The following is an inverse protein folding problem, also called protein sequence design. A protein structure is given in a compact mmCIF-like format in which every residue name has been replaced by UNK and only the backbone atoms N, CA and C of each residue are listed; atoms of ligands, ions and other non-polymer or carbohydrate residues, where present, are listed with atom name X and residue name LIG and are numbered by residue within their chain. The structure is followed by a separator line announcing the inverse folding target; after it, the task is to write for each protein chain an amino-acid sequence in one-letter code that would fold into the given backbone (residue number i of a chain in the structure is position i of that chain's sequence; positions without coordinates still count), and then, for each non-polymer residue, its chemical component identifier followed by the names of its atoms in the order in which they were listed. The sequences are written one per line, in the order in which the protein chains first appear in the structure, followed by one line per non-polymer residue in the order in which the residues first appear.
data_IF_123502662127
#
_entry.id   IF_123502662127
#
_cell.length_a   1.000
_cell.length_b   1.000
_cell.length_c   1.000
_cell.angle_alpha   90.00
_cell.angle_beta   90.00
_cell.angle_gamma   90.00
#
_symmetry.space_group_name_H-M   'P 1'
#
loop_
_entity.id
_entity.type
_entity.pdbx_description
1 polymer ?
#
# COMPACT_ATOMS: atom_id res chain seq x y z
N UNK A 1 5.58 2.25 1.63
CA UNK A 1 5.29 2.41 3.12
C UNK A 1 6.03 3.38 4.12
N UNK A 2 4.47 4.40 4.38
CA UNK A 2 5.17 6.08 4.72
C UNK A 2 5.11 5.46 6.61
N UNK A 3 5.62 6.99 7.06
CA UNK A 3 5.48 6.52 8.68
C UNK A 3 5.51 7.90 9.46
N UNK A 4 4.53 8.73 9.61
CA UNK A 4 4.24 9.84 10.12
C UNK A 4 3.85 9.53 11.90
N UNK A 5 5.48 9.81 12.49
CA UNK A 5 5.08 10.56 14.33
C UNK A 5 4.66 11.23 14.07
N UNK A 6 4.38 11.79 15.84
CA UNK A 6 4.11 13.28 15.80
C UNK A 6 5.40 13.84 16.49
N UNK A 7 6.34 13.51 16.65
CA UNK A 7 7.72 14.49 16.79
C UNK A 7 8.61 13.45 15.79
N UNK A 8 9.80 14.13 15.27
CA UNK A 8 10.92 13.14 14.75
C UNK A 8 12.29 12.37 15.55
N UNK A 9 11.39 11.10 15.03
CA UNK A 9 11.45 9.29 15.89
C UNK A 9 12.47 8.59 15.29
N UNK A 10 13.30 7.93 15.87
CA UNK A 10 13.98 6.91 15.49
C UNK A 10 13.44 5.76 15.74
N UNK A 11 13.27 5.05 14.93
CA UNK A 11 12.29 3.83 14.28
C UNK A 11 12.98 2.81 13.52
N UNK A 12 12.80 1.68 13.95
CA UNK A 12 13.45 0.18 13.34
C UNK A 12 12.42 -0.50 13.16
N UNK A 13 12.37 -0.78 11.50
CA UNK A 13 11.04 -1.45 10.95
C UNK A 13 11.57 -2.38 10.35
N UNK A 14 10.44 -3.70 10.65
CA UNK A 14 11.09 -4.83 10.03
C UNK A 14 9.83 -5.87 9.04
N UNK A 15 9.75 -6.25 7.62
CA UNK A 15 9.06 -6.55 7.11
C UNK A 15 8.88 -8.37 6.74
N UNK A 16 8.62 -8.93 6.80
CA UNK A 16 8.85 -10.51 6.67
C UNK A 16 8.11 -11.18 5.24
N UNK A 17 8.18 -10.38 4.14
CA UNK A 17 6.69 -11.26 3.40
C UNK A 17 7.14 -12.63 2.73
N UNK A 18 6.32 -13.50 3.22
CA UNK A 18 6.40 -14.87 2.89
C UNK A 18 7.12 -15.38 1.63
N UNK A 19 6.66 -14.32 0.66
CA UNK A 19 7.78 -14.78 -0.60
C UNK A 19 8.98 -14.64 -0.81
N UNK A 20 9.18 -13.58 0.72
CA UNK A 20 10.33 -13.35 0.07
C UNK A 20 10.49 -12.18 -0.77
N UNK A 21 11.33 -11.27 -0.62
CA UNK A 21 11.73 -10.00 -1.30
C UNK A 21 12.57 -10.39 -2.77
N UNK A 22 11.84 -9.23 -3.73
CA UNK A 22 12.58 -9.44 -5.04
C UNK A 22 13.22 -7.79 -5.53
N UNK A 23 12.71 -6.79 -4.25
CA UNK A 23 13.45 -5.36 -4.67
C UNK A 23 13.38 -4.92 -3.10
N UNK A 24 14.20 -3.75 -3.06
CA UNK A 24 13.70 -2.84 -1.68
C UNK A 24 14.57 -1.93 -1.71
N UNK A 25 14.04 -0.56 -1.47
CA UNK A 25 14.87 0.74 -1.44
C UNK A 25 14.18 1.73 -0.03
N UNK A 26 14.97 1.67 0.85
CA UNK A 26 16.20 1.54 1.24
C UNK A 26 16.96 -0.23 1.14
N UNK A 27 17.85 -0.27 0.76
CA UNK A 27 18.17 -1.74 0.79
C UNK A 27 17.81 -2.49 2.13
N UNK A 28 17.40 -3.20 2.20
CA UNK A 28 16.98 -4.14 3.33
C UNK A 28 17.97 -5.16 3.65
N UNK A 29 18.64 -5.22 4.88
CA UNK A 29 19.00 -5.47 5.63
C UNK A 29 18.60 -6.82 6.42
N UNK A 30 18.82 -6.52 8.00
CA UNK A 30 17.89 -7.02 8.95
C UNK A 30 17.12 -5.82 9.52
N UNK A 31 15.93 -5.51 8.42
CA UNK A 31 15.12 -4.07 8.78
C UNK A 31 15.99 -2.69 8.36
N UNK A 32 14.80 -1.89 8.46
CA UNK A 32 15.11 -0.46 7.82
C UNK A 32 15.25 0.08 9.15
N UNK A 33 16.72 0.90 9.30
CA UNK A 33 16.81 2.11 10.80
C UNK A 33 16.30 3.53 10.02
N UNK A 34 15.50 4.31 10.45
CA UNK A 34 15.07 5.52 9.98
C UNK A 34 14.97 6.20 11.10
N UNK A 35 15.22 7.84 10.78
CA UNK A 35 15.00 8.57 11.17
C UNK A 35 13.60 9.02 10.77
N UNK A 36 12.35 9.18 11.13
CA UNK A 36 11.15 9.46 10.46
C UNK A 36 10.68 10.65 11.27
N UNK A 37 10.29 12.15 10.25
CA UNK A 37 9.67 13.26 10.54
C UNK A 37 8.04 13.46 10.32
N UNK A 38 8.10 13.93 10.90
CA UNK A 38 6.03 14.03 10.76
C UNK A 38 5.74 14.45 9.56
N UNK A 39 6.22 15.06 8.72
CA UNK A 39 6.22 15.58 7.20
C UNK A 39 6.46 14.20 6.39
N UNK A 40 6.83 12.81 6.71
CA UNK A 40 6.88 11.88 6.60
C UNK A 40 8.33 11.48 5.42
N UNK A 41 8.95 12.48 6.15
CA UNK A 41 10.80 12.17 5.24
C UNK A 41 10.95 11.24 6.41
N UNK A 42 11.99 10.32 5.29
CA UNK A 42 12.77 9.31 6.37
C UNK A 42 14.03 9.88 5.79
N UNK A 43 15.08 9.78 6.90
CA UNK A 43 16.24 9.38 6.77
C UNK A 43 17.06 8.14 6.74
N UNK A 44 17.42 7.25 6.22
CA UNK A 44 18.25 5.73 6.58
C UNK A 44 19.49 6.15 6.99
N UNK A 45 19.19 5.35 8.46
CA UNK A 45 20.67 5.68 9.44
C UNK A 45 21.98 4.89 8.92
N UNK A 46 21.23 4.31 7.46
CA UNK A 46 22.67 3.23 7.15
C UNK A 46 23.57 3.51 6.48
N UNK A 47 22.53 4.71 5.46
CA UNK A 47 23.26 5.34 4.27
C UNK A 47 23.50 6.71 4.30
N UNK A 48 22.66 7.35 4.91
CA UNK A 48 22.25 8.67 5.74
C UNK A 48 21.55 9.47 4.17
N UNK A 49 20.71 8.81 3.44
CA UNK A 49 19.83 9.11 2.61
C UNK A 49 18.59 9.55 2.50
N UNK A 50 17.85 10.15 2.25
CA UNK A 50 16.65 10.84 2.40
C UNK A 50 15.77 9.73 1.43
N UNK A 51 14.52 9.85 2.23
CA UNK A 51 13.54 9.10 1.05
C UNK A 51 12.19 9.29 1.56
N UNK A 52 11.30 9.20 0.35
CA UNK A 52 9.90 9.88 0.99
C UNK A 52 8.80 8.98 1.22
N UNK A 53 9.75 7.42 1.52
CA UNK A 53 8.85 6.25 2.03
C UNK A 53 9.77 5.09 1.86
N UNK A 54 9.78 4.02 2.73
CA UNK A 54 10.46 2.78 2.71
C UNK A 54 9.77 2.26 1.67
N UNK A 55 9.95 1.50 0.22
CA UNK A 55 10.00 0.80 -0.53
C UNK A 55 10.35 -1.03 -0.66
N UNK A 56 8.95 -1.61 -1.14
CA UNK A 56 9.57 -3.51 -0.75
C UNK A 56 8.34 -3.64 -2.11
N UNK A 57 9.15 -4.76 -2.68
CA UNK A 57 8.61 -5.59 -3.76
C UNK A 57 8.70 -7.08 -3.05
N UNK A 58 8.27 -7.80 -3.80
CA UNK A 58 8.71 -9.78 -2.76
C UNK A 58 7.57 -10.55 -4.01
N UNK A 59 7.62 -11.74 -3.56
CA UNK A 59 7.21 -12.93 -4.13
C UNK A 59 5.70 -12.92 -3.90
N UNK A 60 4.40 -13.08 -4.86
CA UNK A 60 3.36 -13.40 -4.27
C UNK A 60 3.45 -14.43 -3.58
N UNK A 61 3.03 -14.83 -2.28
CA UNK A 61 2.00 -16.02 -1.92
C UNK A 61 0.78 -16.50 -1.98
N UNK A 62 0.12 -17.68 -1.43
CA UNK A 62 -0.70 -18.29 -2.08
C UNK A 62 -1.70 -17.48 -1.08
N UNK A 63 -2.66 -16.14 -1.51
CA UNK A 63 -3.91 -15.95 -0.73
C UNK A 63 -4.99 -15.94 -1.86
N UNK A 64 -5.99 -15.86 -1.36
CA UNK A 64 -7.34 -15.66 -2.29
C UNK A 64 -7.82 -14.56 -2.53
N UNK A 65 -8.40 -14.59 -3.71
CA UNK A 65 -8.75 -13.04 -4.50
C UNK A 65 -9.91 -12.55 -3.62
N UNK A 66 -10.10 -10.60 -3.76
CA UNK A 66 -10.89 -10.42 -2.92
C UNK A 66 -12.09 -10.97 -3.19
N UNK A 67 -13.15 -11.50 -2.37
CA UNK A 67 -14.49 -11.55 -2.28
C UNK A 67 -15.53 -10.43 -3.39
N UNK A 68 -15.16 -9.64 -2.75
CA UNK A 68 -15.63 -7.74 -3.03
C UNK A 68 -15.00 -7.16 -4.40
N UNK A 69 -15.26 -6.74 -5.24
CA UNK A 69 -14.75 -6.12 -6.19
C UNK A 69 -15.22 -5.19 -6.96
N UNK A 70 -14.99 -4.46 -7.80
CA UNK A 70 -15.44 -3.83 -8.85
C UNK A 70 -15.25 -4.00 -10.05
N UNK A 71 -15.54 -3.59 -11.18
CA UNK A 71 -15.73 -3.52 -12.87
C UNK A 71 -15.38 -2.53 -13.35
N UNK A 72 -14.30 -2.11 -13.43
CA UNK A 72 -14.10 -0.38 -13.89
C UNK A 72 -14.11 -0.38 -15.37
N UNK A 73 -14.14 0.20 -16.09
CA UNK A 73 -13.71 0.51 -17.21
C UNK A 73 -12.82 0.86 -17.92
N UNK A 74 -11.58 0.82 -18.69
CA UNK A 74 -10.57 1.32 -18.39
C UNK A 74 -10.13 3.52 -18.49
N UNK A 75 -11.24 3.62 -19.48
CA UNK A 75 -11.18 5.02 -18.93
C UNK A 75 -11.86 5.80 -17.28
N UNK A 76 -12.18 5.05 -16.47
CA UNK A 76 -12.61 5.15 -15.38
C UNK A 76 -11.98 5.03 -14.19
N UNK A 77 -10.81 3.98 -14.56
CA UNK A 77 -9.85 3.43 -13.72
C UNK A 77 -9.02 4.39 -12.77
N UNK A 78 -8.55 6.00 -13.70
CA UNK A 78 -8.44 7.05 -12.52
C UNK A 78 -8.99 7.69 -12.00
N UNK A 79 -9.96 8.07 -12.38
CA UNK A 79 -10.93 8.32 -11.25
C UNK A 79 -11.48 7.49 -10.10
N UNK A 80 -11.99 6.16 -10.36
CA UNK A 80 -12.31 5.39 -9.47
C UNK A 80 -11.05 4.96 -8.28
N UNK A 81 -10.00 4.66 -9.10
CA UNK A 81 -8.85 4.61 -8.17
C UNK A 81 -8.80 5.96 -7.08
N UNK A 82 -8.86 6.99 -7.85
CA UNK A 82 -8.54 8.16 -6.44
C UNK A 82 -9.51 8.64 -5.57
N UNK A 83 -10.96 8.25 -6.31
CA UNK A 83 -12.02 7.98 -5.02
C UNK A 83 -12.06 7.28 -3.76
N UNK A 84 -11.55 5.84 -4.40
CA UNK A 84 -12.06 4.65 -3.76
C UNK A 84 -10.79 4.53 -2.52
N UNK A 85 -9.49 5.30 -3.14
CA UNK A 85 -8.24 5.47 -2.25
C UNK A 85 -8.51 6.61 -1.33
N UNK A 86 -9.60 7.32 -1.22
CA UNK A 86 -9.76 8.83 -0.80
C UNK A 86 -10.70 8.38 0.37
N UNK A 87 -11.61 7.74 -0.16
CA UNK A 87 -12.63 7.06 0.78
C UNK A 87 -12.08 5.96 2.16
N UNK A 88 -10.58 5.04 1.58
CA UNK A 88 -10.08 4.22 2.16
C UNK A 88 -9.28 4.66 3.52
N UNK A 89 -9.11 6.53 3.60
CA UNK A 89 -8.40 7.04 3.80
C UNK A 89 -6.37 7.12 3.71
N UNK A 90 -6.47 7.36 2.30
CA UNK A 90 -4.90 7.83 2.06
C UNK A 90 -5.18 9.21 1.54
N UNK A 91 -4.16 9.80 1.82
CA UNK A 91 -4.07 11.23 1.79
C UNK A 91 -3.62 11.51 -0.21
N UNK A 92 -3.71 12.92 -0.53
CA UNK A 92 -3.48 13.36 -1.53
C UNK A 92 -2.02 13.08 -2.29
N UNK A 93 -1.45 12.98 -1.26
CA UNK A 93 0.42 12.53 -1.67
C UNK A 93 0.40 11.05 -1.83
N UNK A 94 0.27 10.01 -1.09
CA UNK A 94 0.03 8.80 -1.21
C UNK A 94 -1.05 8.19 -2.50
N UNK A 95 -1.66 8.84 -2.68
CA UNK A 95 -2.90 8.51 -3.54
C UNK A 95 -1.77 8.82 -4.86
N UNK A 96 -1.23 10.15 -4.63
CA UNK A 96 -0.39 10.74 -6.53
C UNK A 96 0.71 9.52 -6.54
N UNK A 97 1.70 8.94 -5.47
CA UNK A 97 2.31 8.26 -5.75
C UNK A 97 2.07 6.41 -6.22
N UNK A 98 0.77 6.11 -5.39
CA UNK A 98 0.05 5.02 -5.77
C UNK A 98 -0.53 5.26 -7.28
N UNK A 99 -1.15 6.05 -7.66
CA UNK A 99 -1.22 6.18 -9.16
C UNK A 99 -0.58 6.45 -9.95
N UNK A 100 0.63 6.48 -9.75
CA UNK A 100 2.07 7.28 -10.41
C UNK A 100 2.56 5.51 -10.80
N UNK A 101 2.39 4.56 -9.79
CA UNK A 101 3.00 3.18 -9.81
C UNK A 101 1.91 2.16 -10.91
N UNK A 102 0.79 2.67 -10.37
CA UNK A 102 -0.30 1.81 -10.87
C UNK A 102 -1.13 1.64 -11.85
N UNK A 103 -1.59 3.12 -12.01
CA UNK A 103 -2.53 3.04 -13.44
C UNK A 103 -1.84 2.75 -15.03
N UNK A 104 -0.52 2.61 -14.97
CA UNK A 104 0.19 2.62 -16.22
C UNK A 104 -0.02 0.99 -16.32
N UNK A 105 0.04 0.48 -15.52
CA UNK A 105 -0.64 -1.35 -15.66
C UNK A 105 -1.82 -1.30 -16.47
N UNK A 106 -2.60 -0.66 -16.03
CA UNK A 106 -4.16 -0.94 -16.08
C UNK A 106 -4.40 0.03 -17.35
N UNK A 107 -3.84 -0.46 -18.50
CA UNK A 107 -4.09 0.16 -19.87
C UNK A 107 -4.47 -0.49 -21.34
N UNK A 108 -3.88 -1.72 -21.05
CA UNK A 108 -3.81 -2.84 -21.82
C UNK A 108 -5.50 -3.29 -22.05
N UNK A 109 -6.52 -3.74 -21.19
CA UNK A 109 -7.56 -4.06 -21.27
C UNK A 109 -8.60 -3.38 -21.37
N UNK A 110 -10.20 -3.54 -21.63
CA UNK A 110 -11.09 -2.75 -22.05
C UNK A 110 -11.44 -2.53 -20.47
N UNK A 111 -12.01 -3.16 -19.49
CA UNK A 111 -12.60 -3.49 -18.03
C UNK A 111 -11.32 -4.15 -17.14
N UNK A 112 -11.44 -3.89 -15.94
CA UNK A 112 -10.73 -4.58 -14.82
C UNK A 112 -11.59 -4.97 -13.61
N UNK A 113 -11.28 -5.93 -13.44
CA UNK A 113 -12.18 -6.16 -12.04
C UNK A 113 -10.55 -5.80 -10.98
N UNK A 114 -11.15 -5.12 -10.42
CA UNK A 114 -10.38 -4.07 -9.22
C UNK A 114 -10.95 -4.60 -7.72
N UNK A 115 -10.18 -5.20 -6.51
CA UNK A 115 -10.53 -5.55 -5.89
C UNK A 115 -8.89 -4.90 -4.40
N UNK A 116 -9.75 -4.70 -3.42
CA UNK A 116 -8.82 -4.08 -2.14
C UNK A 116 -8.70 -5.28 -0.99
N UNK A 117 -7.67 -5.95 -0.52
CA UNK A 117 -7.23 -6.27 0.85
C UNK A 117 -6.71 -5.37 1.78
N UNK A 118 -7.28 -5.66 2.95
CA UNK A 118 -6.81 -4.78 3.93
C UNK A 118 -5.48 -5.17 5.34
N UNK A 119 -5.69 -4.50 6.28
CA UNK A 119 -4.60 -4.67 7.21
C UNK A 119 -4.56 -6.02 7.31
N UNK A 120 -5.41 -7.01 7.65
CA UNK A 120 -5.33 -8.01 8.27
C UNK A 120 -4.92 -9.30 7.35
N UNK A 121 -5.01 -9.10 6.22
CA UNK A 121 -4.65 -9.95 4.57
C UNK A 121 -3.21 -9.77 4.80
N UNK A 122 -2.45 -8.10 4.92
CA UNK A 122 -1.51 -7.32 4.63
C UNK A 122 -0.31 -8.40 5.93
N UNK A 123 -1.12 -8.02 7.09
CA UNK A 123 -0.31 -8.46 8.56
C UNK A 123 0.27 -10.55 7.91
N UNK A 124 -0.89 -11.29 7.73
CA UNK A 124 -0.72 -12.53 7.05
C UNK A 124 0.17 -12.60 6.24
N UNK A 125 0.17 -11.78 4.76
CA UNK A 125 1.41 -11.88 3.75
C UNK A 125 2.74 -11.24 3.98
N UNK A 126 2.38 -10.53 4.91
CA UNK A 126 3.95 -9.80 5.64
C UNK A 126 3.72 -9.04 6.61
N UNK A 127 4.19 -9.98 7.50
CA UNK A 127 3.98 -9.67 9.12
C UNK A 127 4.87 -8.04 8.85
N UNK A 128 4.87 -7.31 9.63
CA UNK A 128 5.61 -6.21 10.05
C UNK A 128 5.77 -5.94 11.67
N UNK A 129 6.73 -5.36 11.73
CA UNK A 129 7.13 -4.89 13.40
C UNK A 129 7.83 -3.40 13.39
N UNK A 130 7.57 -2.91 14.13
CA UNK A 130 7.98 -1.17 14.69
C UNK A 130 8.48 -1.05 15.73
N UNK A 131 9.46 -0.45 16.29
CA UNK A 131 10.41 -0.62 17.34
C UNK A 131 9.14 0.31 18.44
N UNK A 132 8.39 1.34 17.57
CA UNK A 132 7.51 1.91 18.57
C UNK A 132 5.92 1.50 17.95
N UNK A 133 4.92 1.62 18.48
CA UNK A 133 3.87 0.77 18.29
C UNK A 133 2.96 2.25 17.76
N UNK A 134 2.93 2.17 16.84
CA UNK A 134 1.50 2.96 15.83
C UNK A 134 0.35 3.12 16.85
N UNK A 135 0.04 4.16 16.91
CA UNK A 135 -1.59 4.53 17.13
C UNK A 135 -2.90 4.47 16.25
N UNK A 136 -1.97 4.71 14.84
CA UNK A 136 -2.92 4.05 13.43
C UNK A 136 -2.03 3.08 12.67
N UNK A 137 -2.64 1.82 12.25
CA UNK A 137 -2.03 1.73 10.30
C UNK A 137 -3.00 1.53 9.75
N UNK A 138 -2.97 1.62 8.66
CA UNK A 138 -3.39 1.18 7.36
C UNK A 138 -2.54 0.60 6.61
N UNK A 139 -2.87 -0.91 5.94
CA UNK A 139 -2.61 -1.33 5.45
C UNK A 139 -3.21 -1.40 3.76
N UNK A 140 -3.31 -1.38 2.13
CA UNK A 140 -3.92 -1.71 1.38
C UNK A 140 -3.09 -2.29 0.41
N UNK A 141 -3.72 -3.83 -0.21
CA UNK A 141 -3.18 -4.27 -1.76
C UNK A 141 -4.31 -4.25 -2.51
N UNK A 142 -4.04 -3.68 -3.65
CA UNK A 142 -4.89 -3.98 -4.51
C UNK A 142 -4.58 -5.44 -5.48
N UNK A 143 -5.69 -5.98 -5.93
CA UNK A 143 -5.90 -7.31 -6.71
C UNK A 143 -6.50 -6.89 -8.19
N UNK A 144 -6.05 -7.11 -9.06
CA UNK A 144 -6.48 -6.44 -10.00
C UNK A 144 -6.53 -7.87 -11.26
N UNK A 145 -7.26 -7.46 -12.25
CA UNK A 145 -7.66 -8.85 -13.44
C UNK A 145 -8.06 -8.34 -14.65
N UNK A 146 -7.40 -8.22 -15.75
CA UNK A 146 -7.79 -7.78 -17.17
C UNK A 146 -9.22 -8.52 -17.39
N UNK A 147 -9.98 -7.80 -18.04
CA UNK A 147 -11.20 -8.23 -18.90
C UNK A 147 -11.43 -7.69 -20.42
N UNK A 148 -12.02 -8.72 -20.87
CA UNK A 148 -12.28 -8.18 -22.40
C UNK A 148 -13.46 -7.82 -22.53
N UNK A 149 -14.60 -8.17 -21.65
CA UNK A 149 -16.28 -7.50 -21.35
C UNK A 149 -16.40 -7.65 -19.59
N UNK A 150 -17.57 -6.81 -19.77
CA UNK A 150 -18.14 -6.33 -18.29
C UNK A 150 -18.37 -7.72 -17.89
N UNK A 151 -18.20 -7.83 -16.33
CA UNK A 151 -18.79 -8.96 -15.73
C UNK A 151 -19.41 -8.23 -14.44
N UNK A 152 -20.28 -9.36 -13.83
CA UNK A 152 -21.16 -8.82 -12.51
C UNK A 152 -20.35 -8.34 -11.43
N UNK A 153 -20.31 -7.29 -10.65
CA UNK A 153 -20.07 -6.21 -9.89
C UNK A 153 -20.42 -7.01 -8.69
N UNK A 154 -19.22 -6.92 -7.53
CA UNK A 154 -19.85 -7.40 -6.08
C UNK A 154 -18.87 -5.89 -5.23
N UNK A 155 -19.48 -4.87 -5.73
CA UNK A 155 -18.55 -3.92 -4.67
C UNK A 155 -18.81 -3.87 -3.32
N UNK A 156 -17.63 -4.02 -2.42
CA UNK A 156 -17.85 -3.58 -1.06
C UNK A 156 -18.66 -2.51 -0.58
N UNK A 157 -19.06 -2.95 0.96
CA UNK A 157 -19.36 -1.69 1.53
C UNK A 157 -17.75 -1.21 1.83
N UNK A 158 -17.45 0.10 1.69
CA UNK A 158 -16.22 0.85 2.35
C UNK A 158 -16.67 1.31 3.64
N UNK A 159 -15.79 0.53 4.86
CA UNK A 159 -15.39 1.03 6.14
C UNK A 159 -15.36 2.79 6.37
N UNK A 160 -16.26 3.38 7.22
CA UNK A 160 -15.57 4.40 7.51
C UNK A 160 -14.21 4.88 7.51
N UNK A 161 -13.78 6.44 6.99
CA UNK A 161 -12.73 6.65 6.58
C UNK A 161 -11.74 6.22 7.49
N UNK A 162 -10.68 5.95 7.80
CA UNK A 162 -10.10 5.94 8.91
C UNK A 162 -9.52 7.20 9.49
N UNK A 163 -9.68 7.34 10.90
CA UNK A 163 -9.11 8.75 11.04
C UNK A 163 -7.65 8.90 11.97
N UNK A 164 -6.79 9.00 10.90
CA UNK A 164 -5.33 9.14 11.31
C UNK A 164 -5.26 9.83 12.75
N UNK A 165 -4.73 9.32 13.96
CA UNK A 165 -4.00 9.71 15.59
C UNK A 165 -3.44 9.43 15.35
N UNK A 166 -2.12 10.31 16.20
CA UNK A 166 -0.97 9.75 16.74
C UNK A 166 0.28 9.29 15.50
N UNK A 167 0.94 8.79 15.94
CA UNK A 167 1.69 7.87 15.65
C UNK A 167 1.05 7.14 14.08
N UNK A 168 0.90 7.56 12.75
CA UNK A 168 0.39 6.95 11.39
C UNK A 168 1.18 6.10 10.74
N UNK A 169 0.96 5.12 10.53
CA UNK A 169 2.12 3.83 9.42
C UNK A 169 0.78 3.88 8.31
N UNK A 170 1.05 4.27 6.92
CA UNK A 170 0.28 4.16 6.03
C UNK A 170 1.29 2.91 4.75
N UNK A 171 0.40 1.98 4.48
CA UNK A 171 1.05 0.83 3.55
C UNK A 171 0.35 0.38 2.35
N UNK A 172 0.77 1.19 1.13
CA UNK A 172 -0.52 0.43 0.08
C UNK A 172 0.61 -0.31 -0.92
N UNK A 173 -0.09 -1.21 -1.90
CA UNK A 173 0.77 -2.09 -2.79
C UNK A 173 -0.03 -2.36 -3.63
N UNK A 174 0.09 -3.63 -4.72
CA UNK A 174 -0.72 -4.60 -5.68
C UNK A 174 -0.07 -5.70 -5.57
N UNK A 175 -0.94 -6.21 -6.78
CA UNK A 175 -0.09 -7.40 -6.94
C UNK A 175 -0.11 -7.60 -8.56
N UNK A 176 1.12 -7.78 -9.08
CA UNK A 176 1.21 -8.02 -10.35
C UNK A 176 1.00 -9.43 -10.64
N UNK A 177 -0.20 -9.58 -12.32
CA UNK A 177 -0.17 -10.76 -12.86
C UNK A 177 0.60 -11.17 -13.93
#
# INVERSE_FOLDING_TARGET
MYLYPTEKTDLDVTVAPKGGFTFTEPVYKNGWRVTASPDGTLVNRDDGKTYPYLFWEGHGDEYGSPEDYWVVSRQDVPSFLKETLADIGLNTKEIADFMEFWEPKMRSAPYYKIGFHGTRVMDFLAPMIISKTPDTILRVLMDYAELQDPIVQHPPKLPPTIVRKGFTVIEWGGVLR
#
